data_IF_799198098341
#
_entry.id   IF_799198098341
#
_cell.length_a   1.000
_cell.length_b   1.000
_cell.length_c   1.000
_cell.angle_alpha   90.00
_cell.angle_beta   90.00
_cell.angle_gamma   90.00
#
_symmetry.space_group_name_H-M   'P 1'
#
loop_
_entity.id
_entity.type
_entity.pdbx_description
1 polymer ?
#
# COMPACT_ATOMS: atom_id res chain seq x y z
N UNK A 1 -12.49 18.00 16.35
CA UNK A 1 -12.42 17.42 14.35
C UNK A 1 -10.74 16.67 15.41
N UNK A 2 -11.08 15.42 14.54
CA UNK A 2 -10.28 14.03 14.68
C UNK A 2 -8.65 14.74 13.67
N UNK A 3 -8.09 14.07 13.78
CA UNK A 3 -6.58 14.84 13.64
C UNK A 3 -6.15 13.13 13.72
N UNK A 4 -4.95 12.98 11.83
CA UNK A 4 -4.33 11.92 11.81
C UNK A 4 -2.92 13.12 11.20
N UNK A 5 -1.49 12.16 10.67
CA UNK A 5 -0.79 12.11 10.35
C UNK A 5 0.01 12.04 9.10
N UNK A 6 0.60 12.82 8.51
CA UNK A 6 1.21 11.92 7.36
C UNK A 6 2.80 12.94 7.14
N UNK A 7 3.57 11.84 7.29
CA UNK A 7 5.39 12.48 6.63
C UNK A 7 5.58 11.80 5.17
N UNK A 8 6.40 12.47 4.26
CA UNK A 8 6.52 11.78 3.24
C UNK A 8 7.77 11.93 3.06
N UNK A 9 8.65 10.55 2.56
CA UNK A 9 9.80 10.33 2.60
C UNK A 9 10.51 10.35 0.93
N UNK A 10 10.85 11.14 -0.13
CA UNK A 10 11.51 11.60 -0.93
C UNK A 10 12.84 10.77 -1.37
N UNK A 11 13.17 10.04 -2.23
CA UNK A 11 14.14 9.43 -2.82
C UNK A 11 14.39 9.48 -4.15
N UNK A 12 15.62 8.88 -4.54
CA UNK A 12 15.48 8.59 -5.73
C UNK A 12 15.20 7.02 -6.26
N UNK A 13 14.33 7.19 -7.45
CA UNK A 13 14.40 5.21 -7.74
C UNK A 13 15.87 4.46 -7.75
N UNK A 14 15.32 3.14 -7.39
CA UNK A 14 16.31 2.60 -6.52
C UNK A 14 16.52 2.68 -5.20
N UNK A 15 15.82 3.26 -4.27
CA UNK A 15 16.12 3.93 -2.77
C UNK A 15 17.53 4.34 -2.84
N UNK A 16 18.61 4.42 -3.73
CA UNK A 16 19.49 5.08 -3.24
C UNK A 16 20.08 6.10 -2.66
N UNK A 17 18.84 7.42 -2.64
CA UNK A 17 19.88 8.73 -2.12
C UNK A 17 18.40 9.56 -1.90
N UNK A 18 18.57 10.02 -0.51
CA UNK A 18 17.52 10.76 -0.27
C UNK A 18 17.29 12.07 -0.73
N UNK A 19 16.00 12.69 -1.39
CA UNK A 19 16.26 14.22 -2.03
C UNK A 19 15.50 15.32 -1.57
N UNK A 20 16.63 16.33 -1.33
CA UNK A 20 16.03 17.61 -0.39
C UNK A 20 15.57 18.57 -1.45
N UNK A 21 14.89 19.49 -0.50
CA UNK A 21 14.12 20.42 -1.94
C UNK A 21 13.13 20.29 -3.21
N UNK A 22 12.47 18.44 -2.51
CA UNK A 22 11.69 18.39 -3.09
C UNK A 22 10.23 19.40 -2.78
N UNK A 23 9.75 19.65 -3.53
CA UNK A 23 8.29 20.34 -3.73
C UNK A 23 7.31 20.11 -3.17
N UNK A 24 6.40 19.29 -2.31
CA UNK A 24 5.27 18.58 -1.60
C UNK A 24 3.66 19.81 -1.57
N UNK A 25 3.29 19.23 -2.32
CA UNK A 25 2.00 20.05 -2.51
C UNK A 25 0.73 18.47 -1.88
N UNK A 26 0.38 18.83 -0.65
CA UNK A 26 -0.98 18.22 -0.02
C UNK A 26 -2.60 18.72 -0.20
N UNK A 27 -3.10 17.62 -1.19
CA UNK A 27 -4.91 18.41 -1.26
C UNK A 27 -5.85 17.66 -1.10
N UNK A 28 -6.83 18.01 -0.69
CA UNK A 28 -8.05 17.24 -0.32
C UNK A 28 -8.56 16.53 -0.91
N UNK A 29 -9.92 15.66 -0.64
CA UNK A 29 -10.27 14.64 -1.60
C UNK A 29 -10.84 15.86 -2.83
N UNK A 30 -11.29 17.33 -2.96
CA UNK A 30 -12.11 18.50 -3.62
C UNK A 30 -10.56 19.11 -4.51
N UNK A 31 -9.14 18.76 -4.42
CA UNK A 31 -7.97 19.11 -5.18
C UNK A 31 -8.00 20.36 -4.45
N UNK A 32 -8.50 21.32 -3.59
CA UNK A 32 -7.95 22.18 -3.04
C UNK A 32 -6.51 21.76 -2.32
N UNK A 33 -5.26 22.84 -2.08
CA UNK A 33 -4.77 22.74 -1.76
C UNK A 33 -4.21 22.61 -0.06
N UNK A 34 -3.94 22.13 0.63
CA UNK A 34 -4.32 21.94 1.88
C UNK A 34 -2.69 22.62 2.75
N UNK A 35 -1.79 22.03 1.97
CA UNK A 35 -0.84 22.08 2.58
C UNK A 35 0.49 22.29 1.42
N UNK A 36 1.78 23.11 1.39
CA UNK A 36 2.90 23.09 0.54
C UNK A 36 4.47 23.01 1.63
N UNK A 37 4.77 22.28 1.21
CA UNK A 37 5.80 21.53 1.72
C UNK A 37 7.41 21.69 1.24
N UNK A 38 8.20 21.61 1.77
CA UNK A 38 9.94 21.18 1.02
C UNK A 38 10.44 20.11 1.72
N UNK A 39 11.18 19.19 1.16
CA UNK A 39 11.82 17.85 1.90
C UNK A 39 12.94 18.44 2.78
N UNK A 40 13.81 17.80 3.73
CA UNK A 40 14.74 18.43 4.29
C UNK A 40 16.54 17.87 3.82
N UNK A 41 17.28 17.80 4.08
CA UNK A 41 18.32 17.31 3.83
C UNK A 41 18.51 15.48 4.10
N UNK A 42 17.91 14.89 4.67
CA UNK A 42 17.41 13.47 4.63
C UNK A 42 15.97 13.07 3.97
N UNK A 43 15.33 13.79 2.89
CA UNK A 43 14.63 14.18 2.32
C UNK A 43 13.34 13.68 2.90
N UNK A 44 13.27 14.14 3.96
CA UNK A 44 11.68 14.36 4.81
C UNK A 44 10.99 15.54 4.87
N UNK A 45 9.82 15.33 4.64
CA UNK A 45 8.87 16.31 5.32
C UNK A 45 8.44 16.63 6.89
N UNK A 46 8.53 17.49 7.37
CA UNK A 46 7.74 17.30 8.92
C UNK A 46 6.70 16.58 9.07
N UNK A 47 6.10 15.90 10.15
CA UNK A 47 5.11 15.53 10.56
C UNK A 47 3.43 16.32 10.33
N UNK A 48 3.07 16.36 8.94
CA UNK A 48 1.70 17.16 8.88
C UNK A 48 0.73 16.98 9.23
N UNK A 49 0.07 17.55 10.28
CA UNK A 49 -1.55 17.68 11.31
C UNK A 49 -2.40 17.34 9.78
N UNK A 50 -3.47 16.81 9.78
CA UNK A 50 -4.62 16.30 8.28
C UNK A 50 -5.75 16.29 8.87
N UNK A 51 -6.84 16.55 8.73
CA UNK A 51 -8.22 16.63 9.17
C UNK A 51 -8.66 15.33 8.40
N UNK A 52 -9.42 14.08 10.02
CA UNK A 52 -10.41 13.33 9.58
C UNK A 52 -11.22 13.25 10.47
N UNK A 53 -11.83 12.16 10.26
CA UNK A 53 -12.77 11.46 11.22
C UNK A 53 -12.20 10.53 12.66
N UNK A 54 -13.02 10.78 13.41
CA UNK A 54 -13.14 9.50 14.74
C UNK A 54 -12.67 8.52 14.46
N UNK A 55 -11.65 7.86 14.81
CA UNK A 55 -11.29 6.05 15.10
C UNK A 55 -12.65 5.41 15.30
N UNK A 56 -13.16 5.63 16.28
CA UNK A 56 -14.97 5.16 17.13
C UNK A 56 -15.75 5.13 16.02
N UNK A 57 -15.49 5.57 14.94
CA UNK A 57 -16.43 5.41 13.49
C UNK A 57 -15.79 3.87 12.73
N UNK A 58 -14.45 3.55 13.12
CA UNK A 58 -13.75 2.47 12.21
C UNK A 58 -14.09 1.10 13.31
N UNK A 59 -14.43 1.94 14.76
CA UNK A 59 -14.67 0.75 15.78
C UNK A 59 -16.12 0.23 16.03
N UNK A 60 -16.74 1.01 15.30
CA UNK A 60 -18.66 0.81 15.61
C UNK A 60 -18.64 -0.17 14.21
N UNK A 61 -19.05 -1.43 14.33
CA UNK A 61 -19.45 -2.55 13.43
C UNK A 61 -21.19 -2.10 12.37
N UNK A 62 -21.98 -0.73 13.22
CA UNK A 62 -22.90 -0.74 12.60
C UNK A 62 -22.75 0.85 11.32
N UNK A 63 -21.56 1.52 11.16
CA UNK A 63 -21.10 2.44 10.47
C UNK A 63 -20.72 2.12 8.68
N UNK A 64 -21.34 3.00 8.49
CA UNK A 64 -21.06 2.61 6.97
C UNK A 64 -20.58 3.64 6.22
N UNK A 65 -20.21 4.63 6.47
CA UNK A 65 -19.14 5.51 6.12
C UNK A 65 -17.61 5.18 6.11
N UNK A 66 -16.99 5.64 4.96
CA UNK A 66 -15.23 5.44 5.64
C UNK A 66 -15.31 6.38 6.78
N UNK A 67 -14.03 5.70 7.73
CA UNK A 67 -13.83 6.17 8.76
C UNK A 67 -11.99 6.81 8.47
N UNK A 68 -11.86 7.45 8.05
CA UNK A 68 -10.56 8.07 7.38
C UNK A 68 -11.22 9.34 6.07
N UNK A 69 -10.47 10.22 6.20
CA UNK A 69 -10.26 10.92 5.19
C UNK A 69 -9.24 10.56 4.04
N UNK A 70 -9.04 10.89 2.59
CA UNK A 70 -8.22 10.74 1.88
C UNK A 70 -7.90 12.03 1.26
N UNK A 71 -6.56 11.83 1.25
CA UNK A 71 -5.76 13.09 0.52
C UNK A 71 -4.76 12.49 -0.72
N UNK A 72 -4.74 13.72 -1.54
CA UNK A 72 -3.15 13.45 -2.61
C UNK A 72 -2.32 14.30 -2.00
N UNK A 73 -1.24 13.47 -2.54
CA UNK A 73 0.01 14.31 -2.83
C UNK A 73 0.65 14.62 -4.24
N UNK A 74 1.40 15.73 -4.61
CA UNK A 74 2.05 15.95 -5.64
C UNK A 74 3.29 16.37 -5.29
N UNK A 75 4.39 15.47 -6.07
CA UNK A 75 5.88 15.98 -5.67
C UNK A 75 6.74 16.27 -6.67
N UNK A 76 7.24 17.44 -6.80
CA UNK A 76 7.68 18.13 -7.65
C UNK A 76 9.03 18.16 -7.47
N UNK A 77 10.51 17.95 -8.27
CA UNK A 77 11.47 18.41 -8.20
C UNK A 77 12.29 18.27 -9.80
N UNK A 78 13.36 19.90 -9.17
CA UNK A 78 13.72 20.18 -10.32
C UNK A 78 14.72 18.81 -11.21
N UNK A 79 15.31 18.76 -12.51
CA UNK A 79 15.72 17.70 -13.14
C UNK A 79 14.92 16.00 -12.92
N UNK A 80 13.63 16.07 -12.18
CA UNK A 80 12.73 14.53 -12.00
C UNK A 80 11.48 14.91 -12.50
N UNK A 81 10.92 14.02 -12.95
CA UNK A 81 9.39 13.37 -13.26
C UNK A 81 8.57 13.32 -12.31
N UNK A 82 7.58 14.39 -12.33
CA UNK A 82 6.88 14.93 -10.93
C UNK A 82 5.55 13.50 -10.40
N UNK A 83 5.69 13.34 -9.32
CA UNK A 83 4.28 11.92 -9.00
C UNK A 83 3.44 12.86 -8.55
N UNK A 84 2.32 11.87 -8.72
CA UNK A 84 1.39 12.46 -8.18
C UNK A 84 0.55 11.40 -7.41
N UNK A 85 0.20 11.21 -6.34
CA UNK A 85 -0.65 10.04 -5.12
C UNK A 85 -1.89 10.66 -5.03
N UNK A 86 -2.84 9.31 -5.50
CA UNK A 86 -3.82 9.80 -5.00
C UNK A 86 -4.69 8.85 -3.76
N UNK A 87 -5.69 9.29 -3.13
CA UNK A 87 -6.42 8.21 -2.24
C UNK A 87 -6.06 7.75 -1.21
N UNK A 88 -4.96 8.84 -0.30
CA UNK A 88 -3.94 8.34 0.47
C UNK A 88 -4.97 8.40 2.10
N UNK A 89 -5.23 7.38 2.59
CA UNK A 89 -5.96 7.07 3.71
C UNK A 89 -5.56 7.92 5.16
N UNK A 90 -5.90 9.18 5.75
CA UNK A 90 -5.87 9.35 6.85
C UNK A 90 -6.15 9.22 8.18
N UNK A 91 -5.54 8.36 9.17
CA UNK A 91 -6.34 7.88 10.09
C UNK A 91 -6.34 8.67 11.39
N UNK A 92 -7.49 8.69 12.74
CA UNK A 92 -6.71 9.42 14.22
C UNK A 92 -6.06 8.77 14.75
N UNK A 93 -5.11 10.16 14.64
CA UNK A 93 -3.79 9.40 15.77
C UNK A 93 -3.00 8.70 15.04
N UNK A 94 -3.02 8.39 14.11
CA UNK A 94 -2.14 7.47 13.44
C UNK A 94 -1.51 8.51 12.16
N UNK A 95 -0.32 7.55 11.80
CA UNK A 95 1.04 8.38 10.95
C UNK A 95 1.18 7.95 10.11
N UNK A 96 0.50 8.32 9.03
CA UNK A 96 0.55 7.76 7.43
C UNK A 96 1.90 7.90 7.35
N UNK A 97 2.90 7.24 6.64
CA UNK A 97 4.74 7.40 5.74
C UNK A 97 4.26 6.87 4.55
N UNK A 98 4.26 8.15 3.66
CA UNK A 98 4.64 7.98 2.05
C UNK A 98 5.93 8.38 1.56
N UNK A 99 6.44 6.96 0.97
CA UNK A 99 7.26 6.82 0.25
C UNK A 99 7.21 7.13 -1.14
N UNK A 100 8.26 8.06 -1.38
CA UNK A 100 7.82 9.03 -2.84
C UNK A 100 9.35 8.25 -3.72
N UNK A 101 8.99 7.64 -4.58
CA UNK A 101 11.15 7.41 -5.55
C UNK A 101 10.47 8.55 -6.97
N UNK A 102 11.62 9.42 -6.92
CA UNK A 102 11.31 10.43 -8.45
C UNK A 102 12.20 9.46 -9.23
N UNK A 103 12.04 9.49 -10.18
CA UNK A 103 12.87 9.60 -11.31
C UNK A 103 13.72 10.28 -12.13
N UNK A 104 14.87 10.53 -12.48
CA UNK A 104 15.43 11.75 -13.47
C UNK A 104 14.60 11.76 -14.38
N UNK A 105 14.98 12.82 -15.41
CA UNK A 105 13.94 13.13 -16.54
C UNK A 105 15.43 12.22 -17.90
N UNK A 106 14.53 12.16 -18.54
CA UNK A 106 16.00 11.66 -19.19
C UNK A 106 16.87 12.94 -20.51
N UNK A 107 18.00 12.86 -20.65
CA UNK A 107 18.25 13.90 -20.99
C UNK A 107 17.94 14.60 -22.23
N UNK A 108 17.47 13.66 -23.04
CA UNK A 108 16.50 14.42 -24.26
C UNK A 108 15.27 14.93 -23.95
N UNK A 109 14.62 14.59 -22.47
CA UNK A 109 13.63 15.37 -22.35
C UNK A 109 13.43 16.57 -21.55
N UNK A 110 12.35 17.22 -22.24
CA UNK A 110 12.64 18.99 -22.00
C UNK A 110 11.69 19.45 -21.34
N UNK A 111 10.63 18.96 -20.68
CA UNK A 111 9.16 18.46 -19.93
C UNK A 111 8.86 17.50 -18.73
N UNK A 112 9.10 17.09 -17.31
CA UNK A 112 8.71 16.66 -16.79
C UNK A 112 7.33 15.40 -17.04
N UNK A 113 7.51 14.60 -16.89
CA UNK A 113 6.33 13.87 -16.98
C UNK A 113 5.62 13.13 -15.71
N UNK A 114 4.25 13.43 -15.49
CA UNK A 114 3.62 13.22 -14.11
C UNK A 114 3.48 11.53 -14.51
N UNK A 115 3.84 10.62 -13.32
CA UNK A 115 3.22 9.28 -13.56
C UNK A 115 2.47 9.53 -11.86
N UNK A 116 1.46 8.51 -12.23
CA UNK A 116 0.12 8.79 -10.82
C UNK A 116 -0.16 7.40 -10.13
N UNK A 117 -0.53 7.43 -9.61
CA UNK A 117 -0.52 6.15 -8.03
C UNK A 117 -1.49 6.90 -7.64
N UNK A 118 -2.74 5.90 -7.68
CA UNK A 118 -3.48 5.52 -6.57
C UNK A 118 -3.27 4.66 -5.70
N UNK A 119 -3.34 4.85 -4.33
CA UNK A 119 -3.40 3.34 -3.37
C UNK A 119 -4.92 2.72 -3.04
N UNK A 120 -5.84 3.67 -3.53
CA UNK A 120 -7.18 3.27 -3.04
C UNK A 120 -7.51 3.11 -1.73
N UNK A 121 -8.84 2.53 -1.36
CA UNK A 121 -9.40 2.10 -0.13
C UNK A 121 -9.27 1.10 0.37
N UNK A 122 -8.63 0.37 1.37
CA UNK A 122 -8.75 -0.51 2.07
C UNK A 122 -9.71 -1.45 2.07
N UNK A 123 -9.26 -3.02 1.82
CA UNK A 123 -10.12 -3.62 1.46
C UNK A 123 -11.45 -3.86 2.66
N UNK A 124 -11.42 -4.01 3.77
CA UNK A 124 -12.32 -3.63 4.63
C UNK A 124 -13.47 -2.14 4.73
N UNK A 125 -12.91 -1.37 3.73
CA UNK A 125 -13.81 -0.56 3.58
C UNK A 125 -14.33 -0.93 1.95
N UNK A 126 -14.52 -1.99 1.45
CA UNK A 126 -14.96 -2.58 0.25
C UNK A 126 -16.82 -2.78 0.73
N UNK A 127 -17.61 -2.90 -0.07
CA UNK A 127 -19.10 -3.71 0.49
C UNK A 127 -19.22 -5.33 -0.30
N UNK A 128 -17.95 -5.28 -1.45
CA UNK A 128 -18.15 -6.59 -1.98
C UNK A 128 -17.44 -8.05 -1.49
N UNK A 129 -18.32 -8.45 -1.24
CA UNK A 129 -17.48 -9.94 -0.53
C UNK A 129 -16.48 -10.42 -1.69
N UNK A 130 -15.06 -10.58 -0.94
CA UNK A 130 -13.97 -11.36 -2.03
C UNK A 130 -13.87 -12.46 -1.79
N UNK A 131 -14.21 -13.26 -2.84
CA UNK A 131 -14.72 -14.82 -2.95
C UNK A 131 -13.12 -15.46 -3.09
N UNK A 132 -12.55 -16.14 -2.00
CA UNK A 132 -11.20 -17.27 -2.38
C UNK A 132 -11.81 -18.19 -3.67
N UNK A 133 -10.91 -18.05 -4.72
CA UNK A 133 -10.65 -18.62 -5.64
C UNK A 133 -9.68 -19.74 -5.56
N UNK A 134 -10.25 -20.97 -6.10
CA UNK A 134 -8.96 -21.82 -6.55
C UNK A 134 -9.88 -23.54 -6.46
N UNK A 135 -9.01 -24.52 -7.25
CA UNK A 135 -9.85 -25.62 -7.18
C UNK A 135 -9.70 -26.32 -5.89
N UNK A 136 -10.46 -27.01 -5.38
CA UNK A 136 -10.38 -28.58 -4.65
C UNK A 136 -9.53 -29.58 -5.21
N UNK A 137 -8.29 -29.24 -5.10
CA UNK A 137 -7.10 -29.92 -5.56
C UNK A 137 -6.30 -30.75 -4.25
N UNK A 138 -5.79 -31.73 -4.15
CA UNK A 138 -5.01 -32.69 -3.11
C UNK A 138 -3.77 -31.61 -2.83
N UNK A 139 -3.48 -31.07 -1.89
CA UNK A 139 -2.73 -30.20 -1.16
C UNK A 139 -1.37 -31.40 -1.24
N UNK A 140 -0.40 -30.58 -2.07
CA UNK A 140 0.51 -30.86 -2.10
C UNK A 140 1.64 -30.29 -0.93
N UNK A 141 1.55 -31.28 0.27
CA UNK A 141 1.92 -30.86 1.21
C UNK A 141 3.59 -30.39 2.01
N UNK A 142 4.18 -29.33 1.53
CA UNK A 142 5.82 -29.02 2.07
C UNK A 142 5.90 -30.29 3.79
N UNK A 143 6.87 -30.59 3.61
CA UNK A 143 7.42 -31.23 4.79
C UNK A 143 7.76 -30.57 6.08
N UNK A 144 8.04 -29.48 5.63
CA UNK A 144 8.00 -28.11 6.66
C UNK A 144 7.55 -26.84 6.55
N UNK A 145 7.42 -26.25 7.71
CA UNK A 145 7.19 -24.78 7.59
C UNK A 145 8.26 -23.83 7.53
N UNK A 146 7.97 -22.99 6.75
CA UNK A 146 8.97 -21.87 6.59
C UNK A 146 8.86 -20.73 6.05
N UNK A 147 9.12 -19.91 6.89
CA UNK A 147 9.36 -18.55 6.15
C UNK A 147 9.98 -18.18 4.95
N UNK A 148 8.80 -17.70 4.34
CA UNK A 148 9.47 -17.90 2.76
C UNK A 148 10.70 -16.19 2.96
N UNK A 149 11.98 -15.98 2.49
CA UNK A 149 12.40 -15.43 2.11
C UNK A 149 13.70 -14.85 0.93
N UNK A 150 13.08 -14.55 -0.30
CA UNK A 150 12.16 -13.94 -0.32
C UNK A 150 10.92 -14.22 -0.75
N UNK A 151 9.68 -13.48 -0.96
CA UNK A 151 8.10 -14.03 -0.96
C UNK A 151 8.24 -13.67 -2.09
N UNK A 152 7.48 -14.36 -3.23
CA UNK A 152 7.41 -13.33 -4.58
C UNK A 152 5.79 -13.06 -4.66
N UNK A 153 5.62 -11.56 -5.64
CA UNK A 153 4.28 -10.81 -5.78
C UNK A 153 4.05 -10.56 -6.65
N UNK A 154 3.17 -11.00 -7.53
CA UNK A 154 2.70 -10.70 -9.01
C UNK A 154 1.48 -9.64 -9.04
N UNK A 155 2.03 -8.89 -9.58
CA UNK A 155 1.60 -7.24 -9.47
C UNK A 155 0.02 -7.35 -10.31
N UNK A 156 -0.64 -8.33 -10.56
CA UNK A 156 -1.33 -8.50 -11.27
C UNK A 156 -2.80 -9.38 -10.95
N UNK A 157 -3.76 -9.50 -11.44
CA UNK A 157 -4.80 -10.93 -11.12
C UNK A 157 -4.12 -11.86 -11.74
N UNK A 158 -4.18 -13.60 -11.23
CA UNK A 158 -3.17 -14.63 -11.53
C UNK A 158 -3.30 -15.03 -13.31
N UNK A 159 -3.82 -14.20 -14.01
CA UNK A 159 -4.56 -14.52 -15.51
C UNK A 159 -3.98 -13.21 -16.41
N UNK A 160 -2.85 -12.36 -15.66
CA UNK A 160 -2.61 -11.42 -16.34
C UNK A 160 -1.16 -11.28 -16.40
N UNK A 161 -0.52 -11.10 -17.50
CA UNK A 161 0.92 -10.71 -17.88
C UNK A 161 1.12 -9.71 -16.66
N UNK A 162 1.71 -10.15 -15.28
CA UNK A 162 2.00 -8.69 -14.57
C UNK A 162 3.54 -9.15 -14.26
N UNK A 163 4.41 -8.58 -13.62
CA UNK A 163 5.57 -8.29 -13.35
C UNK A 163 4.86 -9.16 -11.91
N UNK A 164 6.51 -9.78 -11.83
CA UNK A 164 6.93 -10.47 -10.50
C UNK A 164 7.76 -9.43 -9.58
N UNK A 165 7.60 -9.22 -8.58
CA UNK A 165 8.03 -8.52 -7.57
C UNK A 165 9.18 -9.52 -6.22
N UNK A 166 9.95 -9.56 -6.08
CA UNK A 166 10.27 -10.64 -4.53
C UNK A 166 10.37 -9.49 -3.51
N UNK A 167 9.65 -9.57 -2.18
CA UNK A 167 9.84 -9.04 -0.96
C UNK A 167 10.48 -9.75 0.38
N UNK A 168 10.41 -9.12 1.39
CA UNK A 168 10.78 -9.70 2.26
C UNK A 168 9.33 -10.13 2.85
N UNK A 169 9.32 -11.39 3.47
CA UNK A 169 8.19 -11.94 3.92
C UNK A 169 7.41 -10.62 4.97
N UNK A 170 8.58 -10.17 6.26
CA UNK A 170 7.72 -8.79 6.95
C UNK A 170 7.14 -7.64 6.36
N UNK A 171 7.60 -7.44 4.97
CA UNK A 171 7.31 -6.28 4.47
C UNK A 171 5.69 -6.63 3.49
N UNK A 172 5.77 -7.64 3.08
CA UNK A 172 4.82 -8.26 2.30
C UNK A 172 3.47 -8.12 3.61
N UNK A 173 3.84 -8.45 4.69
CA UNK A 173 2.85 -8.37 5.89
C UNK A 173 2.48 -7.16 6.58
N UNK A 174 3.24 -6.29 6.41
CA UNK A 174 2.70 -4.92 6.08
C UNK A 174 2.20 -4.18 5.18
N UNK A 175 2.51 -4.44 4.03
CA UNK A 175 1.71 -4.07 3.06
C UNK A 175 0.47 -4.73 2.60
N UNK A 176 -0.16 -5.48 2.82
CA UNK A 176 -1.22 -6.78 2.43
C UNK A 176 -1.92 -5.73 4.11
N UNK A 177 -1.42 -6.08 5.26
CA UNK A 177 -2.17 -5.25 6.41
C UNK A 177 -2.81 -3.35 6.10
N UNK A 178 -2.34 -3.39 5.59
CA UNK A 178 -2.31 -1.64 5.24
C UNK A 178 -3.33 -1.45 4.36
N UNK A 179 -3.10 -2.73 3.57
CA UNK A 179 -3.96 -2.74 2.21
C UNK A 179 -6.01 -3.33 2.92
N UNK A 180 -5.75 -4.28 4.19
CA UNK A 180 -6.86 -4.77 4.03
C UNK A 180 -7.66 -4.56 5.56
N UNK A 181 -7.09 -3.47 6.39
CA UNK A 181 -7.50 -3.45 7.67
C UNK A 181 -7.00 -1.99 7.96
N UNK A 182 -8.25 -1.27 9.35
CA UNK A 182 -7.66 -0.15 9.65
C UNK A 182 -6.73 -0.50 10.90
N UNK A 183 -5.72 0.30 11.10
CA UNK A 183 -4.87 1.04 11.49
C UNK A 183 -5.30 1.46 13.43
N UNK A 184 -6.24 1.86 13.44
CA UNK A 184 -7.27 2.41 14.30
C UNK A 184 -8.35 1.36 15.29
N UNK A 185 -7.88 -0.04 14.89
CA UNK A 185 -8.70 -1.03 15.27
C UNK A 185 -7.88 -0.92 16.92
N UNK A 186 -7.95 -1.89 17.94
CA UNK A 186 -7.80 -2.21 19.06
C UNK A 186 -6.84 -2.77 18.46
N UNK A 187 -5.81 -3.13 19.43
CA UNK A 187 -4.60 -3.84 19.46
C UNK A 187 -4.60 -5.77 19.38
N UNK A 188 -5.60 -6.08 19.81
CA UNK A 188 -6.09 -7.38 20.05
C UNK A 188 -6.52 -7.60 18.33
N UNK A 189 -7.65 -6.79 17.82
CA UNK A 189 -7.61 -7.23 16.69
C UNK A 189 -6.87 -6.84 15.33
N UNK A 190 -5.85 -5.96 15.80
CA UNK A 190 -4.59 -5.81 14.67
C UNK A 190 -4.29 -7.07 14.41
N UNK A 191 -3.73 -7.49 15.90
CA UNK A 191 -2.59 -8.82 15.92
C UNK A 191 -3.42 -9.91 15.26
N UNK A 192 -4.81 -10.05 15.61
CA UNK A 192 -5.68 -11.24 15.45
C UNK A 192 -6.27 -11.07 13.21
N UNK A 193 -6.02 -10.34 13.00
CA UNK A 193 -6.31 -10.11 11.81
C UNK A 193 -4.38 -10.13 10.91
N UNK A 194 -3.43 -9.54 11.57
CA UNK A 194 -1.98 -10.04 11.02
C UNK A 194 -1.78 -11.23 11.01
N UNK A 195 -2.45 -12.17 12.46
CA UNK A 195 -2.15 -13.33 12.34
C UNK A 195 -2.83 -13.93 11.18
N UNK A 196 -4.43 -13.75 11.09
CA UNK A 196 -4.48 -14.33 9.96
C UNK A 196 -4.14 -14.36 8.53
N UNK A 197 -3.39 -12.77 8.52
CA UNK A 197 -3.08 -12.92 6.90
C UNK A 197 -1.76 -13.44 6.80
N UNK A 198 -0.72 -13.56 8.16
CA UNK A 198 0.51 -14.54 7.95
C UNK A 198 -0.02 -15.84 7.81
N UNK A 199 -1.16 -16.76 8.52
CA UNK A 199 -1.69 -17.98 8.40
C UNK A 199 -1.99 -18.27 7.36
N UNK A 200 -2.84 -17.31 6.10
CA UNK A 200 -3.39 -17.46 5.05
C UNK A 200 -2.01 -17.75 3.75
N UNK A 201 -1.43 -16.86 4.03
CA UNK A 201 -0.05 -16.42 3.28
C UNK A 201 1.19 -17.99 3.10
N UNK A 202 1.42 -18.21 4.79
CA UNK A 202 2.15 -19.35 4.71
C UNK A 202 1.52 -20.67 4.65
N UNK A 203 0.14 -20.62 4.31
CA UNK A 203 -0.78 -22.18 4.04
C UNK A 203 -0.57 -22.19 2.59
N UNK A 204 -0.79 -20.70 1.63
CA UNK A 204 -0.62 -20.82 0.23
C UNK A 204 0.65 -21.14 -0.24
N UNK A 205 1.37 -20.97 0.54
CA UNK A 205 2.72 -21.44 0.16
C UNK A 205 3.47 -22.37 0.04
N UNK A 206 3.00 -23.14 1.87
CA UNK A 206 3.02 -24.50 2.09
C UNK A 206 2.56 -25.79 1.40
N UNK A 207 1.19 -25.62 0.79
CA UNK A 207 0.49 -25.82 0.21
C UNK A 207 0.83 -26.35 -1.83
N UNK A 208 1.59 -25.18 -2.30
CA UNK A 208 2.46 -25.12 -3.13
C UNK A 208 0.93 -24.95 -3.77
N UNK A 209 -0.29 -23.96 -3.33
CA UNK A 209 -1.58 -23.77 -3.96
C UNK A 209 -0.91 -23.17 -5.74
N UNK A 210 -0.20 -21.99 -6.10
CA UNK A 210 -0.10 -21.42 -7.05
C UNK A 210 1.13 -22.65 -7.79
N UNK A 211 2.31 -23.76 -7.87
CA UNK A 211 2.43 -23.71 -8.78
C UNK A 211 2.02 -25.57 -9.06
N UNK A 212 0.92 -25.83 -8.14
CA UNK A 212 0.48 -27.01 -9.13
C UNK A 212 -0.65 -26.41 -9.91
N UNK A 213 -1.34 -25.70 -10.13
CA UNK A 213 -2.08 -24.47 -10.60
C UNK A 213 -1.82 -23.75 -11.80
N UNK A 214 -2.49 -24.29 -12.96
CA UNK A 214 -2.93 -23.25 -13.84
C UNK A 214 -3.74 -22.09 -14.17
N UNK A 215 -3.42 -20.84 -14.69
CA UNK A 215 -4.26 -19.76 -13.98
C UNK A 215 -6.31 -19.60 -15.10
N UNK A 216 -7.21 -19.92 -14.28
CA UNK A 216 -8.96 -19.01 -14.68
C UNK A 216 -8.88 -19.14 -13.39
N UNK A 217 -9.84 -17.78 -14.11
CA UNK A 217 -11.04 -17.16 -13.71
C UNK A 217 -10.76 -16.62 -12.03
N UNK A 218 -11.19 -15.39 -11.70
CA UNK A 218 -11.30 -14.15 -11.95
C UNK A 218 -11.32 -13.04 -11.04
N UNK A 219 -12.00 -12.21 -11.06
CA UNK A 219 -11.89 -10.59 -9.91
C UNK A 219 -11.31 -10.84 -9.03
N UNK A 220 -10.01 -10.14 -8.51
CA UNK A 220 -9.86 -8.70 -7.66
C UNK A 220 -9.14 -9.56 -6.76
N UNK A 221 -8.12 -10.48 -6.48
CA UNK A 221 -6.91 -9.84 -5.31
C UNK A 221 -5.45 -9.32 -5.72
N UNK A 222 -5.35 -7.88 -5.70
CA UNK A 222 -4.24 -7.20 -5.89
C UNK A 222 -2.91 -8.02 -5.93
N UNK A 223 -2.67 -9.02 -5.56
CA UNK A 223 -1.43 -10.00 -5.18
C UNK A 223 -1.29 -10.93 -5.44
N UNK A 224 -0.89 -11.87 -6.21
CA UNK A 224 -0.90 -13.62 -6.35
C UNK A 224 0.68 -13.46 -5.73
N UNK A 225 0.68 -14.57 -5.20
CA UNK A 225 1.75 -15.26 -4.23
C UNK A 225 2.60 -16.39 -4.82
N UNK A 226 3.80 -16.74 -5.28
CA UNK A 226 4.51 -17.54 -5.81
C UNK A 226 5.26 -17.83 -5.09
N UNK A 227 5.71 -19.21 -5.01
CA UNK A 227 7.09 -19.80 -4.34
C UNK A 227 8.32 -18.82 -4.96
N UNK A 228 9.26 -18.78 -4.05
CA UNK A 228 10.69 -18.38 -4.76
C UNK A 228 11.40 -19.64 -5.83
#
# INVERSE_FOLDING_TARGET
>A
MAIGYLTIQTRTAQDAVPLSGVQIRIMDNQGNPVYSLTTDENGETQKVPLETVSKSFSQNPYYTGTPYNSYSVLARAAGFNSLYVSDIPIFEEETAILPIALIPMQESQRSPIQAEISIGKPAVAMQTQRQQEGTVAEPYVLRQVVIPNPITVHLGPPSASASNVQVSFPDYVKNVASSEIYPTWPEASLRANIYAIITFALNRVYTEWWGNHRPYHTNSFPLTLFPP
#
